data_IF_497300443528
#
_entry.id   IF_497300443528
#
_cell.length_a   1.000
_cell.length_b   1.000
_cell.length_c   1.000
_cell.angle_alpha   90.00
_cell.angle_beta   90.00
_cell.angle_gamma   90.00
#
_symmetry.space_group_name_H-M   'P 1'
#
loop_
_entity.id
_entity.type
_entity.pdbx_description
1 polymer ?
#
# COMPACT_ATOMS: atom_id res chain seq x y z
N UNK A 1 11.35 18.97 16.19
CA UNK A 1 12.06 18.18 15.83
C UNK A 1 11.64 16.87 15.70
N UNK A 2 10.98 16.13 14.53
CA UNK A 2 10.13 14.85 14.84
C UNK A 2 10.90 13.76 14.33
N UNK A 3 10.07 12.60 14.49
CA UNK A 3 10.56 11.38 14.11
C UNK A 3 11.73 11.01 12.88
N UNK A 4 11.07 11.69 12.01
CA UNK A 4 11.47 11.78 10.41
C UNK A 4 12.64 12.09 10.60
N UNK A 5 13.00 13.49 11.21
CA UNK A 5 14.53 14.29 11.83
C UNK A 5 15.33 13.51 12.66
N UNK A 6 15.01 12.98 13.04
CA UNK A 6 15.73 12.18 14.31
C UNK A 6 16.30 11.05 13.14
N UNK A 7 15.67 10.26 12.64
CA UNK A 7 15.84 8.79 12.10
C UNK A 7 16.96 9.33 10.85
N UNK A 8 16.95 10.66 10.45
CA UNK A 8 18.00 11.41 9.37
C UNK A 8 19.08 11.46 9.63
N UNK A 9 19.18 11.57 11.42
CA UNK A 9 20.23 11.80 11.97
C UNK A 9 21.29 10.59 11.87
N UNK A 10 20.44 9.05 12.17
CA UNK A 10 21.27 7.93 12.61
C UNK A 10 21.30 7.35 11.45
N UNK A 11 20.86 7.88 10.32
CA UNK A 11 20.53 6.43 8.79
C UNK A 11 20.64 7.52 7.52
N UNK A 12 21.19 7.01 6.37
CA UNK A 12 20.88 6.99 4.80
C UNK A 12 19.70 6.58 4.50
N UNK A 13 18.42 5.85 5.43
CA UNK A 13 17.56 4.77 5.20
C UNK A 13 16.63 5.89 4.69
N UNK A 14 15.88 5.32 3.57
CA UNK A 14 14.60 6.07 3.05
C UNK A 14 13.52 5.93 3.93
N UNK A 15 12.68 6.79 4.46
CA UNK A 15 11.68 7.17 5.63
C UNK A 15 10.65 7.27 4.67
N UNK A 16 9.49 6.88 5.05
CA UNK A 16 8.06 6.71 4.51
C UNK A 16 7.16 6.62 5.93
N UNK A 17 5.52 7.17 5.82
CA UNK A 17 4.78 6.37 6.48
C UNK A 17 3.56 5.94 5.79
N UNK A 18 3.17 4.74 6.32
CA UNK A 18 1.72 4.14 5.39
C UNK A 18 0.97 4.43 6.28
N UNK A 19 -0.12 5.08 5.02
CA UNK A 19 -1.11 5.55 5.00
C UNK A 19 -2.48 5.29 4.77
N UNK A 20 -3.06 4.73 6.06
CA UNK A 20 -4.16 3.84 5.82
C UNK A 20 -5.14 4.07 4.39
N UNK A 21 -5.57 4.87 4.28
CA UNK A 21 -6.07 5.24 3.44
C UNK A 21 -6.12 6.57 2.54
N UNK A 22 -5.97 6.95 0.72
CA UNK A 22 -5.86 7.78 0.12
C UNK A 22 -6.56 9.16 0.54
N UNK A 23 -7.66 9.02 1.29
CA UNK A 23 -8.51 9.99 1.57
C UNK A 23 -8.14 11.51 2.53
N UNK A 24 -6.89 11.40 2.88
CA UNK A 24 -5.91 12.27 3.40
C UNK A 24 -4.13 12.97 2.53
N UNK A 25 -4.48 13.35 1.26
CA UNK A 25 -3.69 12.93 0.90
C UNK A 25 -2.37 13.61 0.90
N UNK A 26 -2.67 14.76 2.41
CA UNK A 26 -1.59 16.04 2.99
C UNK A 26 -1.37 15.13 4.58
N UNK A 27 -1.80 14.47 5.15
CA UNK A 27 -1.68 14.05 6.43
C UNK A 27 -0.49 14.25 6.72
N UNK A 28 0.81 14.01 5.76
CA UNK A 28 2.11 13.63 5.79
C UNK A 28 2.68 14.65 5.23
N UNK A 29 1.72 15.74 4.65
CA UNK A 29 3.01 16.54 3.90
C UNK A 29 4.02 17.40 4.77
N UNK A 30 3.65 17.62 6.08
CA UNK A 30 5.12 18.54 6.58
C UNK A 30 5.91 17.73 7.73
N UNK A 31 6.17 16.58 7.15
CA UNK A 31 7.06 15.16 7.20
C UNK A 31 8.50 15.37 5.99
N UNK A 32 9.26 15.34 6.52
CA UNK A 32 10.46 15.35 5.21
C UNK A 32 10.59 13.86 4.98
N UNK A 33 9.70 13.27 4.07
CA UNK A 33 9.21 11.67 3.80
C UNK A 33 9.77 11.34 1.99
N UNK A 34 10.97 10.18 2.05
CA UNK A 34 11.33 10.20 0.85
C UNK A 34 10.40 9.49 -0.32
N UNK A 35 9.49 9.39 0.25
CA UNK A 35 7.92 9.04 -0.70
C UNK A 35 7.25 9.12 0.41
N UNK A 36 5.83 8.59 -0.16
CA UNK A 36 4.49 8.66 -0.07
C UNK A 36 4.33 7.13 0.06
N UNK A 37 3.02 6.71 1.34
CA UNK A 37 2.91 5.09 0.96
C UNK A 37 1.36 5.43 1.33
N UNK A 38 0.80 4.96 0.15
CA UNK A 38 -0.97 4.92 0.22
C UNK A 38 -1.57 3.13 0.64
N UNK A 39 -2.36 2.70 1.53
CA UNK A 39 -3.19 1.65 1.14
C UNK A 39 -4.45 1.63 0.97
N UNK A 40 -4.73 0.73 -0.11
CA UNK A 40 -5.64 0.63 -1.20
C UNK A 40 -6.42 -0.86 -0.93
N UNK A 41 -7.77 -0.54 -0.85
CA UNK A 41 -8.53 -2.40 -0.27
C UNK A 41 -9.74 -1.73 -1.10
N UNK A 42 -10.51 -3.15 -1.53
CA UNK A 42 -11.74 -3.17 -2.38
C UNK A 42 -13.04 -2.31 -1.39
N UNK A 43 -13.00 -2.73 -0.44
CA UNK A 43 -14.09 -2.22 0.70
C UNK A 43 -13.68 -0.56 0.58
N UNK A 44 -12.80 -0.15 0.14
CA UNK A 44 -12.29 1.82 0.17
C UNK A 44 -13.68 2.31 -1.02
N UNK A 45 -13.94 3.44 -0.32
CA UNK A 45 -14.74 4.70 -1.07
C UNK A 45 -13.47 4.58 -3.19
N UNK A 46 -12.01 4.98 -2.16
CA UNK A 46 -11.33 5.45 -3.02
C UNK A 46 -10.54 4.18 -4.00
N UNK A 47 -11.27 3.00 -3.98
CA UNK A 47 -10.26 2.05 -4.69
C UNK A 47 -9.67 2.25 -5.73
N UNK A 48 -10.56 3.28 -6.71
CA UNK A 48 -10.24 3.07 -8.53
C UNK A 48 -9.32 4.19 -8.59
N UNK A 49 -8.83 5.02 -7.77
CA UNK A 49 -7.62 6.14 -7.11
C UNK A 49 -6.95 5.61 -8.25
N UNK A 50 -5.98 4.34 -8.55
CA UNK A 50 -5.02 3.63 -9.24
C UNK A 50 -5.22 3.84 -10.60
N UNK A 51 -6.24 4.15 -10.88
CA UNK A 51 -7.18 4.59 -12.49
C UNK A 51 -6.39 6.02 -13.25
N UNK A 52 -6.69 6.25 -11.62
CA UNK A 52 -5.76 8.25 -11.70
C UNK A 52 -4.71 8.43 -11.70
N UNK A 53 -4.25 8.78 -12.81
CA UNK A 53 -2.65 9.76 -12.80
C UNK A 53 -2.16 10.17 -11.00
N UNK A 54 -1.02 9.28 -10.89
CA UNK A 54 -0.22 8.93 -9.54
C UNK A 54 -0.36 10.62 -9.25
N UNK A 55 -0.32 11.24 -8.06
CA UNK A 55 -0.34 13.07 -7.53
C UNK A 55 0.71 14.03 -7.73
N UNK A 56 1.46 13.57 -8.82
CA UNK A 56 3.02 13.99 -8.84
C UNK A 56 2.94 15.96 -8.56
N UNK A 57 1.75 16.48 -8.77
CA UNK A 57 1.89 17.79 -8.78
C UNK A 57 1.46 18.14 -7.15
N UNK A 58 0.73 17.25 -6.51
CA UNK A 58 0.01 17.34 -4.85
C UNK A 58 1.27 17.35 -4.09
N UNK A 59 1.95 15.91 -4.59
CA UNK A 59 2.97 15.42 -3.33
C UNK A 59 4.16 15.87 -4.61
N UNK A 60 5.09 16.74 -4.00
CA UNK A 60 6.56 16.81 -4.70
C UNK A 60 7.10 15.24 -4.22
N UNK A 61 6.93 14.40 -3.95
CA UNK A 61 7.63 13.12 -3.98
C UNK A 61 7.02 12.13 -4.36
N UNK A 62 6.97 10.46 -4.87
CA UNK A 62 6.83 9.69 -5.29
C UNK A 62 5.43 9.10 -4.15
N UNK A 63 4.81 7.84 -4.84
CA UNK A 63 4.12 7.39 -4.19
C UNK A 63 3.68 6.03 -4.71
N UNK A 64 3.77 5.55 -3.52
CA UNK A 64 3.78 3.70 -3.70
C UNK A 64 2.13 3.33 -3.16
N UNK A 65 1.64 2.27 -3.95
CA UNK A 65 0.81 1.54 -3.17
C UNK A 65 1.29 0.67 -2.11
N UNK A 66 1.53 1.33 -0.79
CA UNK A 66 2.02 -0.12 -0.06
C UNK A 66 1.29 -1.13 0.69
N UNK A 67 -0.49 -1.20 0.42
CA UNK A 67 -0.82 -2.18 0.54
C UNK A 67 -1.83 -2.21 -0.37
N UNK A 68 -1.65 -3.26 -1.05
CA UNK A 68 -2.91 -3.74 -1.75
C UNK A 68 -3.69 -4.91 -2.02
N UNK A 69 -4.86 -5.85 -2.11
CA UNK A 69 -5.02 -7.19 -1.76
C UNK A 69 -4.48 -8.11 -2.86
N UNK A 70 -4.23 -9.18 -2.65
CA UNK A 70 -3.63 -10.09 -3.27
C UNK A 70 -5.06 -10.60 -4.14
N UNK A 71 -5.16 -9.80 -5.44
CA UNK A 71 -6.25 -10.41 -6.45
C UNK A 71 -6.94 -8.65 -6.82
N UNK A 72 -7.82 -8.65 -7.78
CA UNK A 72 -8.63 -7.33 -7.84
C UNK A 72 -9.00 -6.46 -7.26
N UNK A 73 -9.02 -5.09 -7.00
CA UNK A 73 -9.47 -4.07 -6.34
C UNK A 73 -11.04 -4.32 -6.78
N UNK A 74 -11.19 -4.54 -7.67
CA UNK A 74 -13.01 -4.83 -8.35
C UNK A 74 -12.84 -5.88 -9.19
N UNK A 75 -14.14 -6.71 -8.76
CA UNK A 75 -14.59 -7.99 -9.29
C UNK A 75 -14.64 -7.16 -10.37
N UNK A 76 -15.04 -9.00 -11.51
CA UNK A 76 -15.01 -8.72 -12.68
C UNK A 76 -16.15 -7.92 -13.51
N UNK A 77 -17.39 -7.91 -13.44
CA UNK A 77 -18.34 -7.31 -13.26
C UNK A 77 -18.13 -6.00 -13.06
N UNK A 78 -17.52 -5.21 -12.09
CA UNK A 78 -17.16 -4.07 -11.50
C UNK A 78 -16.13 -3.04 -12.67
N UNK A 79 -15.35 -3.73 -13.07
CA UNK A 79 -14.21 -3.67 -13.32
C UNK A 79 -14.06 -3.46 -14.70
N UNK A 80 -15.06 -3.78 -15.58
CA UNK A 80 -14.84 -4.59 -17.36
C UNK A 80 -14.09 -5.39 -17.74
N UNK A 81 -13.90 -5.87 -16.80
CA UNK A 81 -12.65 -7.12 -16.79
C UNK A 81 -13.68 -8.66 -17.28
N UNK A 82 -12.99 -8.42 -18.37
CA UNK A 82 -13.52 -9.87 -18.89
C UNK A 82 -12.72 -10.82 -19.03
N UNK A 83 -12.48 -11.72 -18.24
CA UNK A 83 -11.17 -12.72 -17.71
C UNK A 83 -11.58 -13.05 -15.97
N UNK A 84 -10.02 -14.16 -16.08
CA UNK A 84 -10.31 -14.63 -15.00
C UNK A 84 -9.55 -13.98 -13.19
N UNK A 85 -10.17 -13.68 -12.74
CA UNK A 85 -9.01 -12.96 -11.70
C UNK A 85 -7.71 -12.84 -11.84
N UNK A 86 -6.56 -13.69 -12.01
CA UNK A 86 -5.38 -13.31 -12.31
C UNK A 86 -5.10 -12.20 -13.63
N UNK A 87 -6.00 -11.99 -14.73
CA UNK A 87 -5.71 -11.31 -15.66
C UNK A 87 -6.18 -10.49 -15.31
N UNK A 88 -7.22 -10.05 -14.35
CA UNK A 88 -8.13 -8.73 -13.24
C UNK A 88 -7.19 -8.21 -13.01
N UNK A 89 -6.38 -8.42 -11.79
CA UNK A 89 -5.05 -8.46 -10.76
C UNK A 89 -3.67 -8.02 -12.11
N UNK A 90 -3.46 -8.65 -12.97
CA UNK A 90 -2.32 -8.38 -13.95
C UNK A 90 -2.64 -7.19 -14.49
N UNK A 91 -3.56 -6.51 -14.91
CA UNK A 91 -4.69 -5.77 -15.58
C UNK A 91 -4.28 -4.48 -14.71
N UNK A 92 -4.77 -4.34 -13.62
CA UNK A 92 -4.61 -3.78 -12.72
C UNK A 92 -3.34 -3.55 -11.83
N UNK A 93 -2.33 -4.01 -11.33
CA UNK A 93 -0.90 -3.55 -11.72
C UNK A 93 -0.15 -2.97 -12.63
N UNK A 94 -0.57 -3.33 -13.82
CA UNK A 94 -0.16 -3.00 -15.19
C UNK A 94 -0.95 -0.91 -15.62
N UNK A 95 -2.25 -1.11 -14.71
CA UNK A 95 -2.72 0.28 -14.44
C UNK A 95 -2.45 1.02 -13.57
N UNK A 96 -1.82 0.53 -12.47
CA UNK A 96 -1.08 1.50 -11.57
C UNK A 96 0.19 2.25 -12.07
N UNK A 97 1.47 0.71 -12.59
CA UNK A 97 2.25 0.95 -13.95
C UNK A 97 2.23 2.03 -14.61
N UNK A 98 0.67 2.54 -15.46
CA UNK A 98 0.72 3.14 -16.50
C UNK A 98 0.68 4.40 -16.11
N UNK A 99 -0.23 4.72 -14.70
CA UNK A 99 -0.48 5.90 -14.62
C UNK A 99 0.73 6.64 -13.46
N UNK A 100 1.30 6.28 -13.92
CA UNK A 100 2.81 6.60 -12.85
C UNK A 100 3.04 6.43 -11.38
N UNK A 101 2.59 5.33 -10.74
CA UNK A 101 2.68 4.81 -9.56
C UNK A 101 4.01 4.37 -8.93
N UNK A 102 4.54 4.59 -7.47
CA UNK A 102 5.82 4.43 -8.07
C UNK A 102 6.34 3.15 -7.46
N UNK A 103 5.63 2.42 -7.72
CA UNK A 103 5.41 0.91 -6.53
C UNK A 103 3.86 0.42 -6.59
N UNK A 104 3.98 -1.27 -5.86
CA UNK A 104 2.99 -1.83 -5.57
C UNK A 104 3.62 -2.56 -4.37
N UNK A 105 2.78 -2.69 -3.32
CA UNK A 105 3.34 -3.71 -2.14
C UNK A 105 2.31 -5.00 -2.15
N UNK A 106 2.22 -5.98 -2.72
CA UNK A 106 0.45 -6.80 -2.38
C UNK A 106 0.56 -7.12 -0.91
N UNK A 107 -0.30 -7.40 -0.10
CA UNK A 107 -0.44 -7.79 1.06
C UNK A 107 -1.65 -8.58 1.40
N UNK A 108 -1.35 -9.45 2.06
CA UNK A 108 -0.27 -9.90 2.70
C UNK A 108 0.74 -11.65 2.11
N UNK A 109 1.81 -10.90 2.58
CA UNK A 109 2.90 -12.17 2.75
C UNK A 109 2.13 -13.34 2.80
N UNK A 110 1.48 -13.77 3.95
CA UNK A 110 1.12 -15.18 4.19
C UNK A 110 0.01 -15.25 3.49
N UNK A 111 -0.52 -14.73 2.51
CA UNK A 111 -1.47 -15.23 1.58
C UNK A 111 -3.09 -14.72 1.56
N UNK A 112 -3.84 -14.78 0.65
CA UNK A 112 -5.15 -13.86 0.51
C UNK A 112 -5.83 -13.95 1.66
N UNK A 113 -5.82 -12.59 2.27
CA UNK A 113 -6.87 -11.98 3.11
C UNK A 113 -8.48 -12.24 3.13
N UNK A 114 -8.40 -12.84 3.91
CA UNK A 114 -10.25 -12.99 4.09
C UNK A 114 -11.07 -11.84 3.81
N UNK A 115 -12.10 -12.06 3.09
CA UNK A 115 -13.04 -10.65 3.27
C UNK A 115 -13.65 -10.40 4.74
N UNK A 116 -13.58 -9.14 4.95
CA UNK A 116 -13.98 -8.76 6.04
C UNK A 116 -13.48 -8.91 7.44
N UNK A 117 -11.98 -9.69 7.35
CA UNK A 117 -11.02 -9.29 8.22
C UNK A 117 -10.31 -7.88 8.46
N UNK A 118 -10.10 -7.64 9.73
CA UNK A 118 -9.38 -6.34 10.27
C UNK A 118 -8.36 -6.39 9.77
N UNK A 119 -7.85 -5.32 10.05
CA UNK A 119 -5.98 -4.92 9.91
C UNK A 119 -5.08 -6.15 10.71
N UNK A 120 -6.15 -6.67 11.32
CA UNK A 120 -4.88 -7.41 12.79
C UNK A 120 -4.49 -8.56 12.32
N UNK A 121 -4.53 -9.04 11.23
CA UNK A 121 -3.87 -9.95 10.48
C UNK A 121 -2.55 -10.50 11.16
N UNK A 122 -1.80 -9.82 11.66
CA UNK A 122 -0.56 -9.75 12.71
C UNK A 122 -1.27 -10.81 13.99
N UNK A 123 -1.61 -12.10 13.88
CA UNK A 123 -1.05 -13.29 14.53
C UNK A 123 0.18 -13.01 14.60
N UNK A 124 1.32 -12.71 15.84
CA UNK A 124 2.25 -12.45 15.54
C UNK A 124 2.96 -13.47 15.13
N UNK A 125 3.45 -13.61 13.59
CA UNK A 125 4.39 -14.80 13.41
C UNK A 125 5.48 -14.54 13.16
N UNK A 126 5.84 -13.40 14.51
CA UNK A 126 7.48 -13.33 15.20
C UNK A 126 7.14 -13.53 16.62
N UNK A 127 6.27 -14.76 16.85
CA UNK A 127 6.40 -15.11 18.42
C UNK A 127 8.26 -15.78 18.43
N UNK A 128 8.91 -14.83 19.07
CA UNK A 128 10.25 -14.92 19.47
C UNK A 128 10.35 -16.76 19.61
N UNK A 129 11.56 -16.95 19.42
CA UNK A 129 12.57 -18.14 19.54
C UNK A 129 12.07 -17.69 21.02
N UNK A 130 11.70 -18.29 22.24
CA UNK A 130 12.28 -18.08 23.20
C UNK A 130 13.19 -19.30 23.33
N UNK A 131 14.31 -18.80 23.61
CA UNK A 131 15.02 -19.47 24.39
C UNK A 131 15.25 -20.88 24.38
N UNK A 132 15.48 -22.29 23.86
CA UNK A 132 15.73 -23.41 24.35
C UNK A 132 16.83 -23.37 25.58
N UNK A 133 16.14 -23.10 26.97
CA UNK A 133 17.04 -23.45 28.06
C UNK A 133 16.32 -24.51 28.72
N UNK A 134 16.28 -25.99 28.44
CA UNK A 134 16.78 -26.54 29.30
C UNK A 134 17.27 -28.38 28.76
#
# INVERSE_FOLDING_TARGET
MDLAGILRQESDALITVGQVAPRWPMAWSRLNLDFYQWHLYSWMEEKEIYRSQAPYRKQCAPVVLGEIPMGPLMESSEGGASGSLSEAFSKMIQEMQANGWAGAWVWSYQGRVPRGASLDILVPAFRSVASAKK
#
